data_IF_763820854983
#
_entry.id   IF_763820854983
#
_cell.length_a   1.000
_cell.length_b   1.000
_cell.length_c   1.000
_cell.angle_alpha   90.00
_cell.angle_beta   90.00
_cell.angle_gamma   90.00
#
_symmetry.space_group_name_H-M   'P 1'
#
loop_
_entity.id
_entity.type
_entity.pdbx_description
1 polymer ?
#
# COMPACT_ATOMS: atom_id res chain seq x y z
N UNK A 1 24.10 0.31 16.67
CA UNK A 1 23.20 -0.79 16.64
C UNK A 1 23.22 -1.76 17.21
N UNK A 2 22.62 -2.49 17.42
CA UNK A 2 22.84 -4.09 17.97
C UNK A 2 22.50 -5.09 16.46
N UNK A 3 23.50 -5.85 16.59
CA UNK A 3 23.89 -6.85 15.58
C UNK A 3 22.34 -7.94 15.10
N UNK A 4 21.70 -7.42 14.07
CA UNK A 4 20.76 -8.22 13.39
C UNK A 4 20.98 -10.00 13.06
N UNK A 5 19.83 -10.13 13.57
CA UNK A 5 19.58 -11.42 13.66
C UNK A 5 18.85 -11.66 12.37
N UNK A 6 19.15 -12.56 11.19
CA UNK A 6 18.16 -12.87 10.17
C UNK A 6 17.38 -13.78 10.48
N UNK A 7 17.60 -14.84 11.12
CA UNK A 7 16.66 -15.91 11.10
C UNK A 7 15.62 -15.40 12.23
N UNK A 8 15.75 -14.27 12.65
CA UNK A 8 14.69 -13.42 13.86
C UNK A 8 13.80 -12.88 12.73
N UNK A 9 14.46 -11.85 11.54
CA UNK A 9 13.63 -11.44 10.67
C UNK A 9 12.95 -12.19 9.72
N UNK A 10 14.04 -13.82 9.26
CA UNK A 10 13.11 -14.79 8.20
C UNK A 10 11.75 -15.30 8.97
N UNK A 11 11.90 -15.56 10.72
CA UNK A 11 10.64 -16.23 11.30
C UNK A 11 9.36 -14.62 11.45
N UNK A 12 9.75 -13.42 11.73
CA UNK A 12 8.86 -12.72 11.91
C UNK A 12 8.11 -12.44 10.60
N UNK A 13 8.87 -12.86 9.26
CA UNK A 13 8.13 -12.65 7.76
C UNK A 13 7.44 -13.41 7.78
N UNK A 14 7.94 -15.03 7.85
CA UNK A 14 6.95 -16.17 7.82
C UNK A 14 5.55 -16.13 8.69
N UNK A 15 5.57 -15.95 9.76
CA UNK A 15 4.54 -15.29 10.46
C UNK A 15 3.43 -14.65 10.11
N UNK A 16 4.22 -13.40 9.68
CA UNK A 16 3.68 -12.16 9.74
C UNK A 16 3.17 -11.91 8.08
N UNK A 17 4.10 -12.84 6.95
CA UNK A 17 2.84 -13.11 5.26
C UNK A 17 2.03 -14.10 5.30
N UNK A 18 1.42 -14.21 5.96
CA UNK A 18 0.40 -15.03 6.24
C UNK A 18 -0.67 -14.08 6.12
N UNK A 19 -0.86 -13.45 7.26
CA UNK A 19 -1.65 -12.09 7.26
C UNK A 19 -2.16 -11.35 6.10
N UNK A 20 -0.93 -10.99 5.32
CA UNK A 20 -1.06 -10.15 3.92
C UNK A 20 -1.69 -11.41 3.24
N UNK A 21 -1.76 -12.68 2.88
CA UNK A 21 -2.00 -13.53 1.83
C UNK A 21 -3.57 -13.68 2.11
N UNK A 22 -3.85 -14.15 3.50
CA UNK A 22 -5.44 -14.14 3.98
C UNK A 22 -6.12 -12.67 3.55
N UNK A 23 -5.76 -11.67 4.17
CA UNK A 23 -6.23 -10.32 3.72
C UNK A 23 -6.78 -10.21 2.32
N UNK A 24 -5.48 -10.28 1.67
CA UNK A 24 -5.87 -11.01 -0.09
C UNK A 24 -6.89 -11.36 -0.56
N UNK A 25 -7.44 -12.93 -0.12
CA UNK A 25 -8.38 -13.62 -0.13
C UNK A 25 -9.94 -13.15 0.54
N UNK A 26 -9.57 -12.36 1.94
CA UNK A 26 -10.72 -11.66 2.40
C UNK A 26 -11.41 -10.76 1.91
N UNK A 27 -10.49 -9.59 1.07
CA UNK A 27 -10.61 -8.64 0.34
C UNK A 27 -11.43 -8.76 -0.72
N UNK A 28 -11.14 -10.79 -1.33
CA UNK A 28 -12.13 -11.09 -2.40
C UNK A 28 -13.73 -11.29 -2.01
N UNK A 29 -13.43 -11.85 -0.93
CA UNK A 29 -14.77 -12.44 0.12
C UNK A 29 -15.58 -11.58 0.13
N UNK A 30 -15.46 -10.47 0.15
CA UNK A 30 -16.02 -9.23 0.76
C UNK A 30 -16.61 -8.31 -0.14
N UNK A 31 -16.03 -8.44 -1.09
CA UNK A 31 -16.39 -7.72 -2.28
C UNK A 31 -17.45 -7.52 -2.92
N UNK A 32 -18.07 -6.58 -3.70
CA UNK A 32 -19.38 -6.61 -4.26
C UNK A 32 -19.24 -5.84 -5.43
N UNK A 33 -20.05 -6.61 -6.08
CA UNK A 33 -19.93 -6.08 -7.97
C UNK A 33 -20.14 -4.40 -8.04
N UNK A 34 -20.96 -3.70 -7.15
CA UNK A 34 -20.80 -2.14 -6.90
C UNK A 34 -19.63 -1.61 -7.04
N UNK A 35 -19.52 -2.53 -5.89
CA UNK A 35 -17.67 -1.56 -5.74
C UNK A 35 -16.81 -1.81 -7.34
N UNK A 36 -16.78 -2.70 -7.62
CA UNK A 36 -16.19 -2.89 -8.87
C UNK A 36 -16.70 -1.90 -10.03
N UNK A 37 -18.39 -1.40 -10.25
CA UNK A 37 -18.37 -1.32 -11.38
C UNK A 37 -18.55 0.60 -11.31
N UNK A 38 -17.39 1.20 -9.71
CA UNK A 38 -17.21 2.64 -9.49
C UNK A 38 -16.24 2.71 -10.48
N UNK A 39 -15.33 1.45 -10.98
CA UNK A 39 -14.04 2.22 -11.66
C UNK A 39 -14.68 2.79 -13.16
N UNK A 40 -13.54 3.42 -13.99
CA UNK A 40 -14.09 4.54 -14.85
C UNK A 40 -14.40 3.79 -15.88
N UNK A 41 -15.78 3.61 -16.59
CA UNK A 41 -16.06 3.08 -17.28
C UNK A 41 -16.00 3.13 -19.14
N UNK A 42 -15.85 5.01 -19.06
CA UNK A 42 -15.20 5.48 -20.25
C UNK A 42 -13.29 4.34 -20.97
N UNK A 43 -12.91 4.64 -19.74
CA UNK A 43 -11.45 4.23 -20.15
C UNK A 43 -11.78 2.36 -20.42
N UNK A 44 -12.64 1.30 -20.13
CA UNK A 44 -12.88 -0.13 -20.44
C UNK A 44 -13.50 0.41 -21.79
N UNK A 45 -14.58 1.11 -22.37
CA UNK A 45 -15.25 1.27 -22.91
C UNK A 45 -14.11 1.41 -24.45
N UNK A 46 -13.04 2.33 -24.13
CA UNK A 46 -11.92 2.79 -25.10
C UNK A 46 -11.51 2.04 -25.11
N UNK A 47 -11.15 0.78 -24.34
CA UNK A 47 -10.13 -0.58 -25.05
C UNK A 47 -11.09 -1.21 -24.96
N UNK A 48 -12.11 -1.10 -26.17
CA UNK A 48 -12.43 -2.04 -26.85
C UNK A 48 -13.13 -3.14 -26.32
N UNK A 49 -13.48 -3.33 -25.54
CA UNK A 49 -14.14 -4.85 -24.25
C UNK A 49 -15.14 -4.95 -24.65
N UNK A 50 -15.24 -6.29 -25.02
CA UNK A 50 -16.35 -6.50 -25.93
C UNK A 50 -17.05 -7.90 -25.50
N UNK A 51 -16.67 -8.03 -23.81
CA UNK A 51 -17.60 -9.70 -23.27
C UNK A 51 -17.27 -9.10 -22.14
N UNK A 52 -18.61 -9.56 -21.05
CA UNK A 52 -18.57 -9.47 -19.71
C UNK A 52 -17.71 -9.85 -19.51
N UNK A 53 -17.28 -11.40 -19.48
CA UNK A 53 -15.86 -11.69 -18.69
C UNK A 53 -14.85 -11.25 -18.94
N UNK A 54 -14.11 -10.27 -20.24
CA UNK A 54 -13.13 -9.40 -19.91
C UNK A 54 -13.26 -8.82 -19.20
N UNK A 55 -14.51 -7.56 -19.17
CA UNK A 55 -14.44 -6.39 -18.36
C UNK A 55 -14.32 -6.59 -16.85
N UNK A 56 -15.40 -7.67 -16.76
CA UNK A 56 -15.24 -7.89 -14.69
C UNK A 56 -13.69 -8.43 -14.50
N UNK A 57 -12.91 -9.23 -15.28
CA UNK A 57 -11.49 -9.55 -14.99
C UNK A 57 -10.80 -8.30 -15.21
N UNK A 58 -10.95 -7.42 -16.00
CA UNK A 58 -9.57 -6.20 -15.57
C UNK A 58 -10.02 -5.18 -14.89
N UNK A 59 -11.67 -5.07 -14.51
CA UNK A 59 -12.01 -4.46 -13.06
C UNK A 59 -11.84 -4.80 -12.31
N UNK A 60 -11.43 -6.55 -11.82
CA UNK A 60 -10.97 -6.90 -10.54
C UNK A 60 -9.75 -6.90 -10.78
N UNK A 61 -8.51 -7.35 -11.80
CA UNK A 61 -7.40 -6.73 -11.92
C UNK A 61 -6.92 -5.50 -11.12
N UNK A 62 -7.91 -4.02 -11.78
CA UNK A 62 -7.33 -3.20 -11.40
C UNK A 62 -7.86 -2.79 -9.85
N UNK A 63 -8.42 -3.46 -9.20
CA UNK A 63 -9.11 -3.21 -7.82
C UNK A 63 -8.11 -4.17 -6.86
N UNK A 64 -7.95 -5.07 -7.70
CA UNK A 64 -6.60 -6.13 -7.08
C UNK A 64 -4.93 -5.30 -6.83
N UNK A 65 -4.58 -5.09 -7.91
CA UNK A 65 -3.30 -4.74 -8.21
C UNK A 65 -3.49 -3.43 -6.88
N UNK A 66 -4.65 -2.69 -7.07
CA UNK A 66 -4.62 -1.30 -5.77
C UNK A 66 -4.56 -1.69 -4.14
N UNK A 67 -5.42 -2.67 -4.24
CA UNK A 67 -5.38 -3.41 -2.58
C UNK A 67 -4.35 -4.14 -2.24
N UNK A 68 -3.66 -4.52 -3.11
CA UNK A 68 -2.43 -5.33 -3.02
C UNK A 68 -1.13 -4.77 -2.34
N UNK A 69 -0.86 -3.73 -3.40
CA UNK A 69 -0.08 -2.40 -2.55
C UNK A 69 -0.24 -2.09 -1.52
N UNK A 70 -1.45 -1.61 -1.40
CA UNK A 70 -1.81 -1.38 0.14
C UNK A 70 -1.56 -2.28 0.96
N UNK A 71 -1.87 -3.29 0.83
CA UNK A 71 -1.57 -4.49 1.79
C UNK A 71 -0.12 -4.66 1.89
N UNK A 72 0.05 -4.76 1.25
CA UNK A 72 1.95 -5.40 1.15
C UNK A 72 2.47 -4.02 1.61
N UNK A 73 2.03 -2.55 1.27
CA UNK A 73 2.58 -1.46 2.05
C UNK A 73 2.46 -1.29 3.40
N UNK A 74 0.95 -1.79 4.00
CA UNK A 74 1.21 -2.33 5.33
C UNK A 74 2.15 -3.39 6.40
N UNK A 75 2.38 -3.93 5.51
CA UNK A 75 3.44 -5.09 5.59
C UNK A 75 4.82 -4.98 5.92
N UNK A 76 4.69 -4.24 4.81
CA UNK A 76 6.79 -3.29 4.67
C UNK A 76 7.14 -2.57 5.83
N UNK A 77 6.09 -1.40 6.25
CA UNK A 77 5.83 -0.82 7.28
C UNK A 77 6.53 -1.18 8.39
N UNK A 78 5.45 -2.21 9.21
CA UNK A 78 5.51 -3.84 10.42
C UNK A 78 6.57 -4.17 10.27
N UNK A 79 7.12 -4.83 9.00
CA UNK A 79 8.45 -5.39 9.19
C UNK A 79 9.44 -3.90 9.26
N UNK A 80 9.50 -3.18 8.79
CA UNK A 80 10.09 -2.11 9.00
C UNK A 80 10.61 -1.49 10.35
N UNK A 81 9.71 -1.32 11.85
CA UNK A 81 9.56 -1.12 13.03
C UNK A 81 10.00 -2.28 13.33
N UNK A 82 9.96 -3.75 12.73
CA UNK A 82 10.41 -5.02 13.42
C UNK A 82 11.81 -4.95 13.33
N UNK A 83 12.53 -4.52 12.20
CA UNK A 83 13.58 -4.50 12.27
C UNK A 83 14.31 -3.56 13.03
N UNK A 84 13.83 -2.15 13.76
CA UNK A 84 14.38 -1.14 14.29
C UNK A 84 14.04 -1.67 15.80
N UNK A 85 13.11 -2.33 16.16
CA UNK A 85 12.95 -2.57 17.62
C UNK A 85 13.82 -3.61 17.61
N UNK A 86 14.26 -4.28 16.78
CA UNK A 86 16.16 -5.22 17.46
C UNK A 86 17.17 -4.45 16.98
N UNK A 87 17.38 -3.50 16.66
CA UNK A 87 18.74 -3.24 16.10
C UNK A 87 18.92 -2.09 16.49
N UNK A 88 18.32 -1.26 17.18
CA UNK A 88 18.16 0.50 18.14
C UNK A 88 16.73 0.75 18.76
N UNK A 89 16.02 -0.13 19.30
CA UNK A 89 15.34 0.13 20.23
C UNK A 89 14.16 0.97 19.25
N UNK A 90 13.96 0.69 18.00
CA UNK A 90 12.87 0.91 17.68
C UNK A 90 11.65 0.88 17.81
N UNK A 91 10.12 2.07 17.63
CA UNK A 91 9.38 1.87 18.10
C UNK A 91 8.34 2.44 17.21
N UNK A 92 6.94 1.90 17.21
CA UNK A 92 5.89 2.84 16.12
C UNK A 92 5.49 3.81 17.30
N UNK A 93 5.83 5.13 16.10
CA UNK A 93 5.27 6.25 16.72
C UNK A 93 3.57 6.62 17.16
N UNK A 94 3.49 6.77 18.31
CA UNK A 94 2.42 7.60 18.30
C UNK A 94 1.91 9.23 17.82
N UNK A 95 2.93 9.63 17.39
CA UNK A 95 2.42 11.02 16.46
C UNK A 95 2.28 10.58 15.24
N UNK A 96 0.75 11.34 14.35
CA UNK A 96 0.20 11.38 13.51
C UNK A 96 0.84 11.32 12.17
N UNK A 97 0.78 10.55 11.09
CA UNK A 97 1.59 10.29 9.94
C UNK A 97 3.13 10.29 9.57
N UNK A 98 3.71 9.54 11.66
CA UNK A 98 4.78 9.20 11.75
C UNK A 98 4.82 7.60 12.20
N UNK A 99 4.96 6.64 11.48
CA UNK A 99 4.89 5.55 11.69
C UNK A 99 6.08 4.69 12.74
N UNK A 100 7.77 5.26 12.18
CA UNK A 100 8.60 5.08 13.48
C UNK A 100 9.35 5.63 14.35
N UNK A 101 9.78 5.45 14.82
CA UNK A 101 10.80 6.60 16.40
C UNK A 101 12.04 5.43 16.59
N UNK A 102 13.23 6.19 16.56
CA UNK A 102 14.62 5.05 17.01
C UNK A 102 15.60 7.04 17.03
N UNK A 103 16.59 5.82 18.02
CA UNK A 103 17.52 6.92 18.62
C UNK A 103 18.39 6.39 18.18
N UNK A 104 19.39 6.83 17.52
CA UNK A 104 20.99 6.16 16.95
C UNK A 104 21.88 7.11 16.88
N UNK A 105 23.00 7.04 17.61
CA UNK A 105 24.57 7.32 16.83
C UNK A 105 24.50 8.96 17.67
N UNK A 106 23.32 9.56 18.92
CA UNK A 106 22.33 10.71 19.36
C UNK A 106 22.01 11.60 18.76
N UNK A 107 21.26 10.96 17.93
CA UNK A 107 20.54 11.65 16.86
C UNK A 107 18.97 10.71 17.48
N UNK A 108 17.98 11.47 17.05
CA UNK A 108 16.28 11.02 17.53
C UNK A 108 15.56 11.12 15.98
N UNK A 109 15.31 9.44 15.33
CA UNK A 109 14.98 9.80 13.79
C UNK A 109 13.53 9.80 14.03
N UNK A 110 12.70 10.52 13.56
CA UNK A 110 11.17 10.24 13.40
C UNK A 110 10.81 10.12 11.69
N UNK A 111 9.98 8.68 11.17
CA UNK A 111 10.31 8.29 10.42
C UNK A 111 8.69 8.45 10.04
N UNK A 112 8.40 8.73 8.75
CA UNK A 112 7.41 8.27 7.92
C UNK A 112 7.95 7.24 6.79
N UNK A 113 7.43 6.08 6.73
CA UNK A 113 7.46 4.81 5.67
C UNK A 113 6.80 4.85 4.96
N UNK A 114 7.03 4.76 3.71
CA UNK A 114 6.46 3.99 1.93
C UNK A 114 6.97 3.21 1.58
N UNK A 115 5.88 2.46 1.50
CA UNK A 115 6.31 1.29 0.25
C UNK A 115 7.11 1.73 -0.98
N UNK A 116 6.53 2.25 -1.83
CA UNK A 116 7.20 2.62 -3.22
C UNK A 116 7.72 4.51 -3.38
N UNK A 117 8.26 4.53 -4.45
CA UNK A 117 8.87 6.05 -4.64
C UNK A 117 7.57 6.98 -5.60
N UNK A 118 6.14 6.13 -5.87
CA UNK A 118 5.05 6.18 -6.12
C UNK A 118 3.96 7.01 -5.43
N UNK A 119 4.38 7.07 -4.22
CA UNK A 119 3.52 7.30 -2.88
C UNK A 119 2.80 8.98 -3.17
N UNK A 120 1.73 8.85 -3.02
CA UNK A 120 1.36 10.32 -2.58
C UNK A 120 1.02 11.26 -4.03
N UNK A 121 0.21 12.30 -3.63
CA UNK A 121 -0.18 13.49 -4.65
C UNK A 121 0.49 14.80 -4.02
N UNK A 122 1.04 16.00 -4.52
CA UNK A 122 1.22 16.91 -3.49
C UNK A 122 0.61 17.46 -2.79
N UNK A 123 -0.97 17.02 -2.54
CA UNK A 123 -1.29 17.37 -1.20
C UNK A 123 -1.12 16.29 -0.19
N UNK A 124 -0.52 15.03 -0.20
CA UNK A 124 -0.03 14.79 0.39
C UNK A 124 1.57 14.35 0.70
N UNK A 125 2.19 15.07 -0.19
CA UNK A 125 3.17 15.53 0.23
C UNK A 125 3.52 16.53 1.10
N UNK A 126 2.62 17.58 0.93
CA UNK A 126 2.90 18.80 2.16
C UNK A 126 1.99 18.25 2.96
N UNK A 127 1.34 17.48 3.25
CA UNK A 127 0.37 16.73 4.78
C UNK A 127 1.57 16.00 5.71
N UNK A 128 2.64 15.09 4.36
CA UNK A 128 3.88 14.64 5.17
C UNK A 128 4.88 15.54 5.70
N UNK A 129 4.80 16.56 5.35
CA UNK A 129 6.33 17.36 5.58
C UNK A 129 5.52 18.51 6.73
N UNK A 130 3.78 19.07 7.10
CA UNK A 130 3.51 19.16 8.50
C UNK A 130 3.80 17.90 8.94
N UNK A 131 3.58 16.74 9.19
CA UNK A 131 3.74 15.85 10.03
C UNK A 131 4.89 15.50 10.45
N UNK A 132 5.92 15.23 9.92
CA UNK A 132 7.14 15.63 9.77
C UNK A 132 7.82 16.92 11.01
N UNK A 133 7.39 17.67 10.47
CA UNK A 133 7.86 19.48 11.08
C UNK A 133 6.93 19.25 12.86
N UNK A 134 5.62 18.66 13.21
CA UNK A 134 4.89 18.59 13.84
C UNK A 134 5.48 17.38 14.75
N UNK A 135 6.32 16.10 14.84
CA UNK A 135 6.46 15.36 15.41
C UNK A 135 8.22 15.67 15.72
N UNK A 136 8.77 16.29 15.21
CA UNK A 136 10.09 17.07 15.29
C UNK A 136 9.69 18.21 16.92
N UNK A 137 8.99 19.03 16.42
CA UNK A 137 8.49 20.06 18.10
C UNK A 137 8.07 19.00 18.73
N UNK A 138 7.12 18.49 18.62
CA UNK A 138 6.81 17.42 19.92
C UNK A 138 7.97 17.14 20.33
N UNK A 139 8.85 16.30 20.07
CA UNK A 139 9.96 15.67 20.70
C UNK A 139 11.03 16.66 21.17
N UNK A 140 11.13 17.67 20.97
CA UNK A 140 11.86 19.20 21.09
C UNK A 140 11.27 19.43 22.86
N UNK A 141 9.71 19.34 22.55
CA UNK A 141 9.15 19.33 23.92
C UNK A 141 9.39 18.70 25.32
N UNK A 142 9.43 17.29 24.89
CA UNK A 142 9.59 16.11 25.99
C UNK A 142 11.29 15.91 26.15
N UNK A 143 11.69 16.27 25.29
CA UNK A 143 13.56 16.15 25.18
C UNK A 143 14.29 16.96 24.72
N UNK A 144 14.74 18.38 25.50
CA UNK A 144 15.45 19.73 25.19
C UNK A 144 16.38 19.35 25.23
N UNK A 145 16.92 19.56 23.50
CA UNK A 145 18.40 19.83 23.13
C UNK A 145 18.63 17.92 22.43
N UNK A 146 17.84 17.72 22.41
CA UNK A 146 17.53 16.56 21.20
C UNK A 146 18.07 16.56 19.60
N UNK A 147 18.97 15.97 19.04
CA UNK A 147 19.62 16.31 17.69
C UNK A 147 18.27 15.43 17.26
N UNK A 148 17.31 15.88 16.31
CA UNK A 148 16.16 15.27 15.38
C UNK A 148 16.48 15.08 13.82
N UNK A 149 16.38 14.06 13.43
CA UNK A 149 16.45 13.83 12.20
C UNK A 149 14.86 13.86 11.65
N UNK A 150 14.13 14.10 11.10
CA UNK A 150 13.24 13.83 10.46
C UNK A 150 13.32 13.01 9.21
N UNK A 151 12.69 11.99 8.73
CA UNK A 151 12.91 10.78 7.49
C UNK A 151 11.78 10.42 7.10
N UNK A 152 11.95 10.65 5.34
CA UNK A 152 10.77 9.59 4.61
C UNK A 152 11.67 8.53 4.53
N UNK A 153 11.57 7.45 4.83
CA UNK A 153 11.62 6.10 4.45
C UNK A 153 11.23 5.34 3.77
N UNK A 154 11.55 4.96 2.16
CA UNK A 154 11.07 4.13 1.08
C UNK A 154 11.80 3.03 0.94
N UNK A 155 10.31 1.80 1.12
CA UNK A 155 11.35 0.61 1.06
C UNK A 155 11.53 0.32 -0.04
N UNK A 156 11.08 0.47 -1.20
CA UNK A 156 11.82 -0.19 -2.68
C UNK A 156 12.06 1.24 -3.70
N UNK A 157 12.59 0.92 -3.95
CA UNK A 157 12.89 2.26 -5.39
C UNK A 157 13.88 2.71 -5.65
N UNK A 158 14.60 3.75 -6.76
CA UNK A 158 16.12 3.58 -6.87
C UNK A 158 16.02 5.09 -7.33
N UNK A 159 16.00 5.80 -6.17
CA UNK A 159 15.97 7.39 -6.34
C UNK A 159 17.31 7.77 -5.09
N UNK A 160 17.58 8.64 -5.20
CA UNK A 160 18.66 9.29 -4.55
C UNK A 160 18.53 9.57 -3.30
N UNK A 161 19.03 9.24 -2.00
CA UNK A 161 19.11 9.53 -1.01
C UNK A 161 19.35 11.04 -0.96
N UNK A 162 18.27 11.78 -0.26
CA UNK A 162 18.56 13.32 -0.16
C UNK A 162 18.05 14.45 0.77
N UNK A 163 18.52 15.41 1.15
CA UNK A 163 17.37 16.54 2.04
C UNK A 163 16.55 16.83 0.73
N UNK A 164 15.08 16.74 1.45
CA UNK A 164 14.47 17.50 0.81
C UNK A 164 13.16 18.46 1.79
N UNK A 165 13.06 19.69 1.59
CA UNK A 165 12.43 20.41 2.73
C UNK A 165 12.35 20.20 4.06
N UNK A 166 13.47 20.38 4.62
CA UNK A 166 13.43 19.72 5.97
C UNK A 166 13.72 18.28 6.31
N UNK A 167 13.64 17.69 5.55
CA UNK A 167 13.62 16.21 6.16
C UNK A 167 14.47 15.32 4.78
N UNK A 168 15.09 14.17 5.51
CA UNK A 168 16.25 13.31 4.98
C UNK A 168 15.16 12.16 4.27
N UNK A 169 15.29 11.74 2.41
CA UNK A 169 14.56 11.21 2.00
C UNK A 169 15.65 10.08 1.84
N UNK A 170 15.20 8.99 2.46
CA UNK A 170 16.03 7.76 2.26
C UNK A 170 15.04 6.65 1.66
N UNK A 171 15.63 5.92 0.54
CA UNK A 171 15.40 4.97 -0.07
C UNK A 171 15.88 3.81 -0.35
N UNK A 172 14.80 2.53 -0.61
CA UNK A 172 15.62 1.33 -1.11
C UNK A 172 16.95 0.75 0.15
N UNK A 173 18.07 0.55 -0.18
CA UNK A 173 19.38 -0.95 0.26
C UNK A 173 19.55 0.60 1.77
N UNK A 174 19.08 2.07 1.06
CA UNK A 174 19.88 2.94 2.10
C UNK A 174 18.73 3.14 3.33
N UNK A 175 17.64 2.82 3.13
CA UNK A 175 16.30 3.19 4.74
C UNK A 175 16.28 1.59 5.00
N UNK A 176 16.57 0.43 4.62
CA UNK A 176 16.94 -0.71 5.45
C UNK A 176 18.37 -0.95 6.13
N UNK A 177 19.61 -0.33 5.49
CA UNK A 177 20.46 0.21 5.84
C UNK A 177 20.71 1.49 7.21
N UNK A 178 19.96 2.13 7.25
CA UNK A 178 19.68 3.29 8.28
C UNK A 178 19.13 2.65 9.08
N UNK A 179 17.77 1.46 9.24
CA UNK A 179 17.12 0.72 10.49
C UNK A 179 17.64 -0.45 10.73
N UNK A 180 18.99 -0.75 10.24
CA UNK A 180 19.64 -2.17 10.70
C UNK A 180 21.05 -2.03 10.62
N UNK A 181 21.94 -1.29 10.03
CA UNK A 181 23.29 -1.22 9.85
C UNK A 181 23.90 -2.47 8.79
N UNK A 182 22.74 -3.22 7.88
CA UNK A 182 23.18 -3.90 7.65
C UNK A 182 22.69 -3.79 6.02
N UNK A 183 23.82 -4.07 5.34
CA UNK A 183 23.74 -2.82 4.00
C UNK A 183 22.96 -3.99 2.95
N UNK A 184 23.10 -5.13 3.36
CA UNK A 184 22.64 -6.19 2.15
C UNK A 184 20.86 -6.54 2.83
N UNK A 185 20.57 -6.34 3.66
CA UNK A 185 19.02 -6.61 4.08
C UNK A 185 18.53 -6.36 3.79
N UNK A 186 18.03 -5.32 2.27
CA UNK A 186 17.15 -5.31 1.47
C UNK A 186 17.07 -6.53 0.45
N UNK A 187 18.21 -7.42 0.27
CA UNK A 187 17.95 -8.21 -0.41
C UNK A 187 17.93 -9.39 0.19
N UNK A 188 18.56 -9.73 1.41
CA UNK A 188 18.22 -10.75 2.42
C UNK A 188 16.86 -10.98 3.09
N UNK A 189 15.80 -10.37 2.62
CA UNK A 189 14.21 -10.30 2.81
C UNK A 189 13.65 -10.71 1.62
N UNK A 190 14.28 -10.80 0.87
CA UNK A 190 13.18 -11.41 -0.95
C UNK A 190 12.96 -12.89 -0.39
N UNK A 191 14.19 -14.09 0.01
CA UNK A 191 13.65 -15.38 0.36
C UNK A 191 12.89 -15.89 0.98
N UNK A 192 12.50 -14.81 2.49
CA UNK A 192 11.39 -14.95 3.30
C UNK A 192 10.26 -14.42 3.03
N UNK A 193 10.57 -13.58 2.06
CA UNK A 193 9.16 -13.02 1.90
C UNK A 193 8.36 -13.95 0.52
N UNK A 194 8.60 -14.68 0.23
CA UNK A 194 8.56 -15.58 -1.48
C UNK A 194 8.02 -17.18 -0.43
N UNK A 195 8.51 -16.87 1.02
CA UNK A 195 7.95 -18.35 1.79
C UNK A 195 6.16 -18.64 1.89
N UNK A 196 6.14 -19.95 1.35
CA UNK A 196 4.82 -20.55 0.54
C UNK A 196 4.04 -19.73 -0.16
N UNK A 197 4.95 -18.73 -0.97
CA UNK A 197 4.25 -18.22 -2.27
C UNK A 197 3.27 -18.78 -2.98
N UNK A 198 3.81 -19.90 -3.48
CA UNK A 198 2.95 -20.85 -4.27
C UNK A 198 2.02 -21.41 -4.17
N UNK A 199 1.48 -22.42 -2.39
CA UNK A 199 0.43 -22.70 -1.78
C UNK A 199 -0.60 -21.34 -1.44
N UNK A 200 0.04 -19.89 -1.63
CA UNK A 200 -0.90 -18.92 -1.01
C UNK A 200 -1.40 -18.81 -2.35
N UNK A 201 -0.80 -18.14 -3.26
CA UNK A 201 -1.42 -17.88 -4.45
C UNK A 201 -2.33 -18.93 -5.25
N UNK A 202 -2.10 -20.01 -4.98
CA UNK A 202 -3.34 -20.86 -5.38
C UNK A 202 -4.10 -21.18 -5.28
N UNK A 203 -4.29 -20.72 -3.72
CA UNK A 203 -5.43 -20.41 -2.40
C UNK A 203 -6.29 -18.91 -3.27
N UNK A 204 -5.83 -17.95 -3.39
CA UNK A 204 -6.18 -16.78 -4.28
C UNK A 204 -7.15 -16.97 -5.25
N UNK A 205 -6.22 -17.88 -6.80
CA UNK A 205 -6.48 -17.69 -7.91
C UNK A 205 -7.76 -18.52 -7.44
N UNK A 206 -7.99 -19.66 -6.89
CA UNK A 206 -9.11 -20.02 -6.85
C UNK A 206 -10.68 -19.63 -6.51
N UNK A 207 -10.27 -18.40 -5.15
CA UNK A 207 -10.92 -17.56 -5.06
C UNK A 207 -11.60 -16.61 -5.69
N UNK A 208 -10.15 -15.95 -6.24
CA UNK A 208 -10.70 -14.98 -8.08
C UNK A 208 -11.49 -16.04 -8.52
N UNK A 209 -11.21 -17.09 -8.76
CA UNK A 209 -12.00 -17.57 -10.55
C UNK A 209 -13.52 -17.67 -9.82
N UNK A 210 -13.92 -17.86 -8.80
CA UNK A 210 -15.04 -18.11 -7.82
C UNK A 210 -16.03 -16.61 -8.12
N UNK A 211 -14.82 -15.49 -7.92
CA UNK A 211 -15.47 -14.23 -7.70
C UNK A 211 -15.87 -13.67 -9.18
N UNK A 212 -14.82 -14.14 -9.90
CA UNK A 212 -14.86 -13.91 -11.42
C UNK A 212 -16.03 -14.51 -12.13
N UNK A 213 -16.57 -15.72 -11.94
CA UNK A 213 -17.99 -16.07 -12.36
C UNK A 213 -18.79 -15.65 -11.71
N UNK A 214 -19.18 -15.44 -10.43
CA UNK A 214 -20.32 -14.92 -9.44
C UNK A 214 -20.51 -13.50 -10.33
N UNK A 215 -19.50 -12.30 -10.37
CA UNK A 215 -19.64 -11.18 -10.66
C UNK A 215 -20.09 -11.11 -12.47
N UNK A 216 -19.19 -12.25 -13.52
CA UNK A 216 -19.50 -12.11 -14.48
C UNK A 216 -21.33 -12.14 -14.74
N UNK A 217 -21.99 -13.50 -14.11
CA UNK A 217 -23.38 -13.86 -14.07
C UNK A 217 -24.14 -12.35 -13.69
N UNK A 218 -23.71 -11.83 -12.41
CA UNK A 218 -24.32 -10.78 -12.25
C UNK A 218 -24.41 -9.94 -13.13
N UNK A 219 -23.39 -9.42 -13.19
CA UNK A 219 -22.71 -8.13 -14.40
C UNK A 219 -23.93 -8.55 -15.86
N UNK A 220 -23.71 -9.73 -16.29
CA UNK A 220 -24.71 -10.07 -17.60
C UNK A 220 -26.00 -9.94 -17.33
N UNK A 221 -26.59 -10.39 -16.40
CA UNK A 221 -28.06 -10.17 -15.60
C UNK A 221 -28.35 -9.04 -15.64
N UNK A 222 -27.51 -7.84 -15.11
CA UNK A 222 -27.57 -6.32 -14.85
C UNK A 222 -27.91 -5.73 -16.19
N UNK A 223 -26.59 -5.89 -16.64
CA UNK A 223 -26.11 -4.86 -17.58
C UNK A 223 -25.56 -5.29 -19.32
N UNK A 224 -26.06 -6.11 -19.43
CA UNK A 224 -25.87 -6.87 -21.21
C UNK A 224 -27.56 -6.80 -21.91
N UNK A 225 -27.30 -6.90 -22.93
CA UNK A 225 -28.78 -6.85 -23.82
C UNK A 225 -29.18 -8.29 -23.90
N UNK A 226 -30.03 -8.74 -24.33
CA UNK A 226 -30.56 -9.95 -24.46
C UNK A 226 -29.66 -10.65 -25.73
N UNK A 227 -29.12 -10.06 -26.31
CA UNK A 227 -28.11 -10.40 -27.40
C UNK A 227 -26.77 -10.52 -26.82
N UNK A 228 -26.53 -10.42 -25.53
CA UNK A 228 -25.27 -11.17 -24.71
C UNK A 228 -24.50 -9.77 -24.39
N UNK A 229 -24.54 -8.54 -25.31
CA UNK A 229 -24.21 -6.93 -25.71
C UNK A 229 -23.84 -6.23 -24.62
N UNK A 230 -22.68 -6.05 -23.75
CA UNK A 230 -22.94 -5.08 -22.52
C UNK A 230 -23.20 -3.31 -23.18
N UNK A 231 -24.69 -3.62 -22.20
CA UNK A 231 -25.39 -1.68 -22.46
C UNK A 231 -24.31 -0.75 -21.66
N UNK A 232 -23.77 -0.11 -22.03
CA UNK A 232 -22.67 0.18 -22.06
C UNK A 232 -22.93 1.99 -21.64
N UNK A 233 -24.50 2.19 -22.00
CA UNK A 233 -25.21 3.44 -21.44
C UNK A 233 -26.06 3.08 -20.03
N UNK A 234 -26.62 1.97 -20.03
CA UNK A 234 -26.45 1.43 -18.69
C UNK A 234 -25.96 1.53 -17.28
N UNK A 235 -24.77 1.30 -17.94
CA UNK A 235 -23.43 0.78 -16.99
C UNK A 235 -23.06 2.29 -16.73
N UNK A 236 -22.91 3.04 -17.37
CA UNK A 236 -22.22 4.73 -17.51
C UNK A 236 -24.01 5.57 -16.63
N UNK A 237 -24.97 5.49 -16.81
CA UNK A 237 -25.87 5.75 -15.85
C UNK A 237 -25.59 4.81 -14.53
N UNK A 238 -25.29 3.65 -13.89
CA UNK A 238 -25.32 3.27 -13.03
C UNK A 238 -24.44 4.12 -12.30
N UNK A 239 -23.08 3.88 -13.01
CA UNK A 239 -21.73 5.14 -12.40
C UNK A 239 -21.82 6.40 -12.26
N UNK A 240 -22.78 7.12 -13.42
CA UNK A 240 -22.62 8.29 -13.00
C UNK A 240 -23.76 9.09 -13.04
N UNK A 241 -24.86 8.70 -13.37
CA UNK A 241 -26.16 9.71 -13.29
C UNK A 241 -26.18 9.86 -11.71
N UNK A 242 -26.68 11.60 -11.97
CA UNK A 242 -26.77 12.28 -10.48
C UNK A 242 -26.75 13.60 -11.05
N UNK A 243 -28.05 13.92 -11.60
CA UNK A 243 -28.22 15.13 -11.81
C UNK A 243 -29.30 15.76 -11.35
N UNK A 244 -28.60 16.83 -10.42
CA UNK A 244 -28.71 17.99 -9.91
C UNK A 244 -28.22 19.33 -9.74
N UNK A 245 -27.77 19.81 -10.64
CA UNK A 245 -27.19 21.03 -11.25
C UNK A 245 -28.40 21.88 -11.17
N UNK A 246 -29.06 22.24 -11.69
CA UNK A 246 -30.40 23.23 -11.42
C UNK A 246 -30.79 24.01 -10.38
N UNK A 247 -30.03 22.89 -9.08
CA UNK A 247 -30.19 23.94 -7.62
C UNK A 247 -29.16 24.62 -7.07
N UNK A 248 -28.19 24.76 -8.37
CA UNK A 248 -27.08 25.50 -8.00
C UNK A 248 -26.84 26.82 -9.49
N UNK A 249 -27.65 26.27 -10.18
CA UNK A 249 -27.55 27.14 -11.05
C UNK A 249 -29.10 28.47 -10.99
N UNK A 250 -30.21 28.35 -10.29
CA UNK A 250 -31.04 29.10 -10.08
C UNK A 250 -30.90 30.10 -9.26
#
# INVERSE_FOLDING_TARGET
>A
MNPLNLDQVREYVNENIVDFHQRRIRSLEELELRKLLTKNPYLFKAKNIATAGELISGLLDAFLSSSEEKLFGDFLEHLAVFIASKTCDGHKSTAPGIDLEFFNKGIHYVVSVKSGTSWGNSSQQKKLEEDLRNAVVRVRQSKRGANIQPVLGICYGKTRTSYVRGYLKVVGQNFWCLISDNKDLYTDIIEPIGHRAKEHNEAFLFEKSRVTNRFTKLFIDGFCEDTGAIDWVKLVEFNSSNYDLDRFLS
#
